data_IF_599552995497
#
_entry.id   IF_599552995497
#
_cell.length_a   1.000
_cell.length_b   1.000
_cell.length_c   1.000
_cell.angle_alpha   90.00
_cell.angle_beta   90.00
_cell.angle_gamma   90.00
#
_symmetry.space_group_name_H-M   'P 1'
#
loop_
_entity.id
_entity.type
_entity.pdbx_description
1 polymer ?
#
# COMPACT_ATOMS: atom_id res chain seq x y z
N UNK A 1 -14.53 1.29 5.91
CA UNK A 1 -14.59 2.76 5.75
C UNK A 1 -16.23 2.97 5.12
N UNK A 2 -16.79 3.62 5.86
CA UNK A 2 -18.62 3.91 5.15
C UNK A 2 -18.29 4.72 4.47
N UNK A 3 -18.31 4.17 2.57
CA UNK A 3 -18.78 4.71 1.61
C UNK A 3 -19.59 5.76 1.48
N UNK A 4 -20.31 6.24 1.57
CA UNK A 4 -21.54 7.02 1.57
C UNK A 4 -21.92 7.78 0.07
N UNK A 5 -22.51 6.59 -0.52
CA UNK A 5 -23.15 7.40 -1.94
C UNK A 5 -22.71 8.02 -2.85
N UNK A 6 -21.18 8.43 -2.82
CA UNK A 6 -20.65 8.59 -4.14
C UNK A 6 -19.10 8.49 -4.19
N UNK A 7 -18.15 7.99 -4.79
CA UNK A 7 -17.05 7.16 -4.93
C UNK A 7 -16.56 6.29 -4.49
N UNK A 8 -16.88 5.08 -4.66
CA UNK A 8 -16.34 3.42 -4.51
C UNK A 8 -14.78 3.78 -4.90
N UNK A 9 -14.20 3.00 -3.86
CA UNK A 9 -12.59 2.68 -4.61
C UNK A 9 -12.36 1.27 -4.63
N UNK A 10 -12.11 0.75 -5.66
CA UNK A 10 -11.74 -0.34 -6.41
C UNK A 10 -10.16 -0.55 -6.71
N UNK A 11 -10.00 -1.73 -5.62
CA UNK A 11 -8.85 -2.15 -5.89
C UNK A 11 -9.41 -3.96 -5.74
N UNK A 12 -8.00 -4.83 -6.91
CA UNK A 12 -7.33 -5.97 -6.18
C UNK A 12 -6.61 -6.04 -5.22
N UNK A 13 -6.90 -6.89 -4.27
CA UNK A 13 -5.63 -7.12 -3.30
C UNK A 13 -5.45 -8.42 -2.83
N UNK A 14 -4.26 -8.88 -2.86
CA UNK A 14 -3.86 -10.76 -3.11
C UNK A 14 -2.82 -10.49 -1.49
N UNK A 15 -3.24 -11.02 -0.42
CA UNK A 15 -2.76 -11.56 0.82
C UNK A 15 -1.16 -12.42 0.41
N UNK A 16 -0.12 -11.43 0.60
CA UNK A 16 1.62 -11.61 0.32
C UNK A 16 2.22 -12.01 1.94
N UNK A 17 2.46 -13.37 2.05
CA UNK A 17 2.97 -13.50 3.44
C UNK A 17 4.56 -13.78 2.81
N UNK A 18 5.33 -12.69 3.71
CA UNK A 18 6.89 -12.21 3.77
C UNK A 18 7.38 -12.58 4.98
N UNK A 19 8.36 -13.39 4.98
CA UNK A 19 8.74 -13.96 6.35
C UNK A 19 8.00 -14.04 7.08
N UNK A 20 8.00 -13.85 8.26
CA UNK A 20 6.76 -13.42 9.38
C UNK A 20 5.56 -12.31 9.62
N UNK A 21 5.61 -11.41 8.26
CA UNK A 21 4.91 -10.16 8.38
C UNK A 21 3.92 -10.73 7.06
N UNK A 22 2.74 -10.42 7.59
CA UNK A 22 1.45 -10.97 6.72
C UNK A 22 1.48 -9.09 5.72
N UNK A 23 1.21 -9.35 4.24
CA UNK A 23 0.77 -7.84 3.51
C UNK A 23 -0.20 -8.29 2.65
N UNK A 24 -1.04 -6.94 2.26
CA UNK A 24 -1.66 -6.84 0.93
C UNK A 24 -0.89 -6.63 0.20
N UNK A 25 -1.23 -6.64 -1.25
CA UNK A 25 -0.34 -6.47 -2.50
C UNK A 25 -1.79 -5.89 -3.04
N UNK A 26 -1.93 -4.61 -3.30
CA UNK A 26 -2.98 -4.01 -4.08
C UNK A 26 -2.40 -3.61 -5.80
N UNK A 27 -3.16 -4.32 -6.71
CA UNK A 27 -3.07 -4.07 -8.10
C UNK A 27 -4.61 -2.76 -8.67
N UNK A 28 -4.62 -2.63 -9.45
CA UNK A 28 -5.77 -1.98 -10.14
C UNK A 28 -6.60 -2.82 -10.52
N UNK A 29 -8.04 -2.11 -10.16
CA UNK A 29 -9.15 -3.43 -9.95
C UNK A 29 -9.27 -3.78 -11.36
N UNK A 30 -10.36 -4.17 -11.65
CA UNK A 30 -10.55 -4.53 -12.85
C UNK A 30 -11.66 -3.79 -13.89
N UNK A 31 -11.87 -3.65 -15.01
CA UNK A 31 -12.27 -2.45 -16.00
C UNK A 31 -13.47 -1.94 -15.38
N UNK A 32 -14.07 -1.02 -15.18
CA UNK A 32 -15.41 -0.48 -14.96
C UNK A 32 -17.20 -1.36 -15.87
N UNK A 33 -18.07 -1.66 -15.51
CA UNK A 33 -19.07 -1.15 -15.92
C UNK A 33 -19.41 0.09 -16.33
N UNK A 34 -19.81 0.28 -17.82
CA UNK A 34 -19.97 1.94 -18.07
C UNK A 34 -20.50 2.80 -17.51
N UNK A 35 -20.23 4.09 -16.94
CA UNK A 35 -20.89 4.93 -16.40
C UNK A 35 -20.82 4.93 -15.07
N UNK A 36 -19.77 4.71 -14.20
CA UNK A 36 -19.09 4.35 -12.75
C UNK A 36 -17.86 5.54 -12.77
N UNK A 37 -18.92 6.42 -11.13
CA UNK A 37 -17.88 7.48 -10.80
C UNK A 37 -17.11 6.87 -9.86
N UNK A 38 -16.32 6.13 -10.20
CA UNK A 38 -15.62 5.25 -9.20
C UNK A 38 -13.94 5.63 -9.64
N UNK A 39 -13.45 5.11 -8.78
CA UNK A 39 -12.28 5.87 -8.59
C UNK A 39 -11.10 4.08 -8.27
N UNK A 40 -10.05 4.01 -9.49
CA UNK A 40 -8.98 2.71 -9.17
C UNK A 40 -8.25 3.02 -7.79
N UNK A 41 -7.42 2.34 -7.00
CA UNK A 41 -6.39 2.38 -6.36
C UNK A 41 -5.58 0.83 -6.72
N UNK A 42 -4.06 1.17 -6.78
CA UNK A 42 -3.56 2.21 -7.64
C UNK A 42 -4.11 2.68 -8.59
N UNK A 43 -4.12 4.23 -8.89
CA UNK A 43 -4.47 5.35 -9.83
C UNK A 43 -3.48 5.22 -11.16
N UNK A 44 -2.36 4.06 -11.17
CA UNK A 44 -1.66 3.63 -11.92
C UNK A 44 -1.08 2.66 -12.16
N UNK A 45 -0.42 1.79 -13.50
CA UNK A 45 -0.72 0.10 -13.54
C UNK A 45 1.00 0.31 -12.95
N UNK A 46 1.00 -0.02 -11.28
CA UNK A 46 1.84 -0.54 -10.08
C UNK A 46 1.19 -0.78 -9.24
N UNK A 47 1.82 -1.71 -8.49
CA UNK A 47 1.36 -2.22 -7.16
C UNK A 47 1.88 -1.51 -5.68
N UNK A 48 1.13 -1.40 -5.08
CA UNK A 48 1.07 -0.78 -3.64
C UNK A 48 0.75 -2.02 -2.35
N UNK A 49 1.78 -2.30 -1.74
CA UNK A 49 2.16 -2.96 -0.57
C UNK A 49 2.10 -2.13 0.87
N UNK A 50 1.35 -2.83 1.63
CA UNK A 50 0.92 -2.80 2.86
C UNK A 50 0.80 -3.58 3.71
N UNK A 51 1.43 -3.53 4.88
CA UNK A 51 2.05 -4.84 5.83
C UNK A 51 0.09 -4.75 6.96
N UNK A 52 -0.11 -5.89 6.83
CA UNK A 52 -1.68 -5.93 7.80
C UNK A 52 -1.37 -6.57 9.10
N UNK A 53 -2.81 -6.28 10.30
CA UNK A 53 -2.47 -6.89 11.05
C UNK A 53 -4.15 -7.19 11.04
N UNK A 54 -4.24 -8.79 11.42
CA UNK A 54 -5.50 -9.17 11.40
C UNK A 54 -6.07 -9.46 13.00
N UNK A 55 -6.76 -8.92 13.76
CA UNK A 55 -7.59 -9.05 14.95
C UNK A 55 -8.73 -9.23 15.29
N UNK A 56 -9.54 -10.18 15.69
CA UNK A 56 -10.78 -10.75 15.78
C UNK A 56 -11.68 -9.56 14.49
N UNK A 57 -12.39 -8.91 14.66
CA UNK A 57 -13.00 -8.09 13.44
C UNK A 57 -12.30 -6.39 13.42
N UNK A 58 -11.10 -6.50 13.37
CA UNK A 58 -10.42 -5.82 13.17
C UNK A 58 -9.28 -6.19 12.17
N UNK A 59 -8.91 -5.07 11.01
CA UNK A 59 -8.02 -5.16 9.93
C UNK A 59 -7.32 -4.01 10.24
N UNK A 60 -6.12 -3.94 10.69
CA UNK A 60 -5.25 -2.66 10.46
C UNK A 60 -4.34 -2.87 9.16
N UNK A 61 -4.26 -1.89 8.64
CA UNK A 61 -3.35 -1.73 6.98
C UNK A 61 -2.40 -0.89 7.14
N UNK A 62 -1.08 -0.82 7.07
CA UNK A 62 0.17 -0.06 7.53
C UNK A 62 0.68 0.19 5.96
N UNK A 63 0.86 1.24 5.06
CA UNK A 63 1.29 1.76 4.14
C UNK A 63 2.73 1.87 4.51
N UNK A 64 3.52 2.43 3.45
CA UNK A 64 4.89 2.96 3.79
C UNK A 64 4.93 4.47 3.76
N UNK A 65 5.48 5.04 4.54
CA UNK A 65 5.29 6.22 5.17
C UNK A 65 6.09 7.08 4.30
N UNK A 66 5.55 8.20 3.46
CA UNK A 66 6.15 9.16 2.62
C UNK A 66 7.26 9.91 3.16
N UNK A 67 6.75 10.53 4.62
CA UNK A 67 7.89 11.02 4.94
C UNK A 67 9.42 10.55 5.98
N UNK A 68 9.08 9.38 6.15
CA UNK A 68 10.02 8.45 6.31
C UNK A 68 10.72 8.05 4.90
N UNK A 69 10.16 7.22 3.74
CA UNK A 69 10.43 7.30 2.37
C UNK A 69 11.89 8.62 2.31
N UNK A 70 11.19 9.79 2.02
CA UNK A 70 11.80 10.83 1.93
C UNK A 70 12.94 11.02 2.73
N UNK A 71 12.91 11.10 4.21
CA UNK A 71 13.72 10.99 5.22
C UNK A 71 15.01 9.85 4.39
N UNK A 72 14.91 8.93 4.32
CA UNK A 72 15.66 7.58 3.85
C UNK A 72 16.59 8.21 2.61
N UNK A 73 15.68 8.89 1.51
CA UNK A 73 15.89 9.36 0.71
C UNK A 73 16.93 10.69 0.66
N UNK A 74 17.02 11.49 1.33
CA UNK A 74 17.60 12.89 2.06
C UNK A 74 19.15 12.34 2.30
N UNK A 75 19.05 11.20 3.38
CA UNK A 75 19.84 10.17 3.94
C UNK A 75 21.01 9.49 3.39
N UNK A 76 20.44 9.54 2.11
CA UNK A 76 21.07 8.39 1.05
C UNK A 76 20.98 6.63 1.52
N UNK A 77 19.87 6.49 2.25
CA UNK A 77 19.66 5.31 2.91
C UNK A 77 18.55 4.54 2.07
N UNK A 78 17.73 5.17 1.32
CA UNK A 78 16.48 4.47 0.53
C UNK A 78 17.69 3.90 -0.59
N UNK A 79 17.15 2.25 -0.39
CA UNK A 79 17.83 1.60 -1.34
C UNK A 79 17.43 1.09 -2.74
N UNK A 80 16.22 1.65 -3.09
CA UNK A 80 14.99 1.17 -4.03
C UNK A 80 15.50 2.29 -5.06
N UNK A 81 15.23 1.97 -6.29
CA UNK A 81 14.83 2.81 -7.62
C UNK A 81 13.69 3.74 -7.47
N UNK A 82 13.37 4.93 -7.60
CA UNK A 82 12.30 5.72 -7.73
C UNK A 82 12.13 7.30 -8.48
N UNK A 83 10.95 7.23 -8.39
CA UNK A 83 10.48 8.53 -9.37
C UNK A 83 9.62 9.13 -8.23
N UNK A 84 10.23 10.84 -8.56
CA UNK A 84 9.48 11.98 -7.69
C UNK A 84 8.89 12.33 -8.82
N UNK A 85 7.57 12.08 -8.62
CA UNK A 85 6.46 12.11 -9.23
C UNK A 85 5.33 13.68 -8.34
N UNK A 86 4.74 14.18 -9.69
CA UNK A 86 4.27 15.82 -9.10
C UNK A 86 3.48 15.57 -7.54
N UNK A 87 2.62 14.06 -7.47
CA UNK A 87 1.83 14.16 -6.20
C UNK A 87 2.33 12.58 -5.87
N UNK A 88 3.28 12.10 -5.71
CA UNK A 88 3.90 10.63 -5.24
C UNK A 88 5.38 10.24 -5.40
N UNK A 89 5.84 9.90 -4.29
CA UNK A 89 7.20 8.88 -4.26
C UNK A 89 6.65 7.83 -4.99
N UNK A 90 6.96 7.47 -6.66
CA UNK A 90 6.90 6.36 -6.89
C UNK A 90 8.17 4.97 -7.09
N UNK A 91 8.25 3.98 -6.83
CA UNK A 91 9.01 3.00 -6.41
C UNK A 91 9.03 2.14 -7.72
N UNK A 92 10.19 2.38 -8.21
CA UNK A 92 10.36 1.58 -9.84
C UNK A 92 11.23 0.40 -9.56
N UNK A 93 11.54 -0.09 -8.46
CA UNK A 93 12.20 -1.76 -8.52
C UNK A 93 11.54 -2.58 -8.81
N UNK A 94 12.08 -3.70 -8.89
CA UNK A 94 11.64 -5.17 -9.46
C UNK A 94 10.88 -5.48 -7.82
N UNK A 95 9.69 -6.76 -8.54
CA UNK A 95 8.44 -7.34 -7.66
C UNK A 95 9.76 -7.68 -6.62
N UNK A 96 10.83 -8.73 -6.81
CA UNK A 96 11.58 -9.23 -6.06
C UNK A 96 12.50 -7.80 -5.19
N UNK A 97 13.04 -7.34 -5.95
CA UNK A 97 13.68 -6.02 -4.59
C UNK A 97 12.86 -5.22 -3.98
N UNK A 98 11.82 -5.16 -4.02
CA UNK A 98 10.56 -4.67 -3.12
C UNK A 98 10.41 -5.68 -2.28
N UNK A 99 9.78 -6.81 -2.50
CA UNK A 99 9.60 -7.81 -1.43
C UNK A 99 10.48 -7.76 -0.73
N UNK A 100 11.96 -8.03 -0.88
CA UNK A 100 13.28 -7.69 0.08
C UNK A 100 13.44 -6.36 1.03
N UNK A 101 13.32 -5.29 0.31
CA UNK A 101 12.89 -4.07 1.10
C UNK A 101 12.14 -4.22 1.86
N UNK A 102 10.78 -3.97 1.53
CA UNK A 102 9.30 -4.44 2.45
C UNK A 102 9.57 -5.66 3.87
N UNK A 103 10.03 -6.29 3.76
CA UNK A 103 10.47 -7.74 4.41
C UNK A 103 11.58 -7.18 5.46
N UNK A 104 12.43 -6.13 4.94
CA UNK A 104 13.83 -5.72 5.35
C UNK A 104 13.60 -4.80 7.04
N UNK A 105 11.93 -3.72 6.19
CA UNK A 105 11.71 -2.65 7.01
C UNK A 105 10.43 -3.35 7.88
N UNK A 106 10.12 -4.36 7.96
CA UNK A 106 8.57 -5.32 7.97
C UNK A 106 8.12 -4.29 10.00
N UNK A 107 9.37 -4.70 10.74
CA UNK A 107 9.25 -4.30 11.79
C UNK A 107 9.63 -2.95 12.19
N UNK A 108 9.82 -2.12 11.01
CA UNK A 108 10.43 -1.03 11.31
C UNK A 108 8.54 0.23 11.37
N UNK A 109 8.53 0.44 12.61
CA UNK A 109 7.09 0.94 13.15
C UNK A 109 7.19 2.56 12.34
N UNK A 110 8.29 3.62 12.23
CA UNK A 110 8.30 4.21 11.41
C UNK A 110 8.37 4.25 10.19
N UNK A 111 8.75 3.20 9.44
CA UNK A 111 8.64 3.07 8.26
C UNK A 111 6.98 2.37 7.58
N UNK A 112 6.43 2.21 8.35
CA UNK A 112 4.86 1.41 8.27
C UNK A 112 3.91 2.28 9.40
N UNK A 113 3.71 3.51 9.21
CA UNK A 113 3.43 4.51 9.61
C UNK A 113 2.01 5.04 9.41
N UNK A 114 1.55 4.73 7.97
CA UNK A 114 0.29 5.35 7.43
C UNK A 114 -0.41 4.21 7.34
N UNK A 115 -1.37 4.83 8.93
CA UNK A 115 -2.33 3.71 9.29
C UNK A 115 -4.02 3.42 8.30
N UNK A 116 -4.74 2.84 8.39
CA UNK A 116 -5.98 2.38 7.88
C UNK A 116 -6.64 1.49 8.87
N UNK A 117 -6.97 1.90 9.64
CA UNK A 117 -8.10 0.57 10.39
C UNK A 117 -9.45 0.20 10.30
N UNK A 118 -9.97 -0.88 10.10
CA UNK A 118 -10.90 -1.50 9.20
C UNK A 118 -11.79 -2.09 10.10
N UNK A 119 -12.93 -2.30 10.67
CA UNK A 119 -14.06 -2.80 11.53
C UNK A 119 -15.03 -3.09 10.90
N UNK A 120 -14.68 -5.03 10.93
CA UNK A 120 -16.04 -6.26 10.27
C UNK A 120 -17.48 -5.31 11.05
N UNK A 121 -18.49 -4.71 10.19
CA UNK A 121 -19.25 -4.47 10.57
C UNK A 121 -20.94 -5.70 10.55
N UNK A 122 -21.38 -5.74 11.78
CA UNK A 122 -22.05 -7.05 11.91
C UNK A 122 -23.57 -7.06 11.36
#
# INVERSE_FOLDING_TARGET
MTLGKKGVVWSTAKPVKLGNALFLDFEPGPAFPEGAQDVYYPSIDAHAIARIWLDKDELTIRFLDEKWAWKQIHESKFSLPYVDAPTALVVTASTEELRKFVTAHADDKDAFSDEYRLFRVK
#
